data_IF_242258024273
#
_entry.id   IF_242258024273
#
_cell.length_a   1.000
_cell.length_b   1.000
_cell.length_c   1.000
_cell.angle_alpha   90.00
_cell.angle_beta   90.00
_cell.angle_gamma   90.00
#
_symmetry.space_group_name_H-M   'P 1'
#
loop_
_entity.id
_entity.type
_entity.pdbx_description
1 polymer ?
#
# COMPACT_ATOMS: atom_id res chain seq x y z
N UNK A 1 8.82 -20.76 -44.81
CA UNK A 1 9.79 -19.83 -44.67
C UNK A 1 10.84 -20.70 -45.32
N UNK A 2 11.34 -20.38 -46.75
CA UNK A 2 13.20 -20.70 -47.01
C UNK A 2 13.41 -22.43 -46.27
N UNK A 3 14.07 -23.73 -47.46
CA UNK A 3 14.11 -22.96 -49.12
C UNK A 3 15.82 -22.75 -48.97
N UNK A 4 16.67 -24.03 -48.63
CA UNK A 4 18.13 -23.62 -49.63
C UNK A 4 18.53 -25.23 -49.75
N UNK A 5 18.05 -25.76 -51.10
CA UNK A 5 18.83 -26.68 -51.52
C UNK A 5 20.40 -25.84 -51.77
N UNK A 6 21.09 -26.30 -52.55
CA UNK A 6 22.33 -26.24 -53.74
C UNK A 6 23.64 -26.52 -52.85
N UNK A 7 24.52 -27.34 -53.00
CA UNK A 7 25.52 -27.20 -53.85
C UNK A 7 25.70 -28.70 -54.30
N UNK A 8 25.88 -29.00 -56.03
CA UNK A 8 26.33 -29.76 -56.72
C UNK A 8 27.96 -29.14 -56.95
N UNK A 9 28.99 -30.08 -57.05
CA UNK A 9 30.26 -29.91 -57.99
C UNK A 9 31.08 -30.64 -58.09
N UNK A 10 30.72 -31.85 -59.05
CA UNK A 10 31.79 -32.20 -59.77
C UNK A 10 33.22 -31.84 -59.24
N UNK A 11 33.80 -33.29 -59.36
CA UNK A 11 34.81 -33.44 -60.46
C UNK A 11 34.95 -34.58 -60.90
N UNK A 12 34.73 -34.71 -62.25
CA UNK A 12 35.26 -36.15 -62.97
C UNK A 12 36.51 -36.40 -63.30
N UNK A 13 37.21 -37.57 -62.63
CA UNK A 13 38.75 -37.62 -63.08
C UNK A 13 38.08 -39.19 -64.01
N UNK A 14 37.75 -39.21 -65.28
CA UNK A 14 38.14 -39.90 -66.21
C UNK A 14 39.58 -39.96 -66.62
N UNK A 15 40.05 -40.90 -65.99
CA UNK A 15 41.39 -41.78 -66.96
C UNK A 15 41.08 -42.14 -67.90
N UNK A 16 41.74 -41.73 -68.86
CA UNK A 16 41.60 -42.49 -70.43
C UNK A 16 41.73 -43.99 -70.37
N UNK A 17 41.33 -44.57 -70.64
CA UNK A 17 42.04 -45.72 -72.00
C UNK A 17 42.60 -45.58 -73.56
N UNK A 18 43.56 -45.77 -73.79
CA UNK A 18 44.02 -46.06 -75.25
C UNK A 18 43.56 -47.05 -75.77
N UNK A 19 42.90 -46.74 -76.89
CA UNK A 19 42.26 -47.26 -78.25
C UNK A 19 43.40 -47.97 -78.68
N UNK A 20 43.39 -49.14 -79.56
CA UNK A 20 44.51 -50.03 -80.38
C UNK A 20 44.73 -49.70 -81.39
N UNK A 21 46.15 -49.85 -81.45
CA UNK A 21 46.85 -50.03 -83.18
C UNK A 21 47.47 -50.61 -83.29
N UNK A 22 47.65 -50.95 -85.13
CA UNK A 22 48.66 -51.82 -85.68
C UNK A 22 49.02 -53.55 -84.95
N UNK A 23 48.18 -53.90 -86.30
CA UNK A 23 48.39 -55.84 -86.59
C UNK A 23 49.89 -56.00 -87.03
N UNK A 24 50.77 -56.75 -86.00
CA UNK A 24 51.92 -57.16 -86.83
C UNK A 24 51.51 -59.00 -86.80
N UNK A 25 51.29 -59.59 -87.76
CA UNK A 25 51.45 -60.81 -88.53
C UNK A 25 52.39 -61.75 -87.32
N UNK A 26 52.17 -62.66 -86.99
CA UNK A 26 53.42 -63.69 -85.64
C UNK A 26 52.52 -64.53 -85.45
N UNK A 27 51.83 -65.50 -86.37
CA UNK A 27 52.10 -67.05 -85.73
C UNK A 27 51.30 -67.54 -84.56
N UNK A 28 50.61 -68.17 -84.82
CA UNK A 28 49.64 -69.42 -84.03
C UNK A 28 50.53 -69.70 -83.00
N UNK A 29 50.36 -69.02 -81.73
CA UNK A 29 51.17 -69.54 -80.32
C UNK A 29 49.87 -69.51 -79.65
N UNK A 30 49.10 -70.52 -79.32
CA UNK A 30 48.37 -71.29 -78.39
C UNK A 30 48.25 -70.05 -76.92
N UNK A 31 47.09 -69.46 -76.70
CA UNK A 31 46.85 -68.57 -75.63
C UNK A 31 47.15 -69.22 -74.85
N UNK A 32 48.65 -68.73 -74.25
CA UNK A 32 49.67 -69.01 -73.52
C UNK A 32 48.81 -69.28 -72.14
N UNK A 33 48.44 -70.37 -71.30
CA UNK A 33 47.51 -70.69 -70.31
C UNK A 33 47.95 -69.83 -68.86
N UNK A 34 49.11 -70.06 -68.94
CA UNK A 34 50.50 -69.42 -67.50
C UNK A 34 50.53 -68.22 -68.08
N UNK A 35 50.12 -66.98 -68.80
CA UNK A 35 49.96 -65.90 -68.52
C UNK A 35 48.43 -65.34 -68.17
N UNK A 36 47.41 -66.13 -68.30
CA UNK A 36 46.64 -66.01 -68.15
C UNK A 36 45.86 -66.30 -67.03
N UNK A 37 46.21 -67.23 -66.34
CA UNK A 37 46.39 -67.83 -65.00
C UNK A 37 47.15 -66.95 -63.89
N UNK A 38 48.00 -66.00 -64.54
CA UNK A 38 48.97 -65.42 -63.63
C UNK A 38 47.91 -63.90 -63.51
N UNK A 39 47.44 -63.54 -64.46
CA UNK A 39 46.91 -62.31 -63.91
C UNK A 39 45.32 -62.97 -63.48
N UNK A 40 44.93 -64.08 -63.39
CA UNK A 40 43.53 -64.48 -62.55
C UNK A 40 44.72 -64.56 -60.82
N UNK A 41 45.12 -65.37 -61.04
CA UNK A 41 46.31 -65.16 -59.76
C UNK A 41 46.21 -64.15 -59.21
N UNK A 42 46.99 -63.14 -59.71
CA UNK A 42 47.22 -61.05 -59.10
C UNK A 42 45.90 -61.09 -58.80
N UNK A 43 44.58 -61.29 -59.21
CA UNK A 43 43.36 -60.43 -59.42
C UNK A 43 42.81 -61.58 -58.05
N UNK A 44 42.89 -62.65 -57.75
CA UNK A 44 43.02 -63.93 -56.66
C UNK A 44 43.47 -63.27 -55.45
N UNK A 45 44.43 -62.71 -55.46
CA UNK A 45 45.36 -62.41 -54.22
C UNK A 45 44.71 -60.99 -53.94
N UNK A 46 44.94 -60.22 -54.87
CA UNK A 46 44.14 -58.51 -54.29
C UNK A 46 42.26 -59.04 -53.81
N UNK A 47 41.50 -59.91 -54.49
CA UNK A 47 40.28 -60.38 -53.87
C UNK A 47 40.47 -60.68 -52.67
N UNK A 48 41.99 -61.58 -52.14
CA UNK A 48 41.66 -62.33 -50.64
C UNK A 48 42.11 -60.94 -49.44
N UNK A 49 42.81 -59.92 -50.20
CA UNK A 49 43.07 -58.74 -49.55
C UNK A 49 41.84 -57.81 -49.03
N UNK A 50 41.20 -57.75 -49.98
CA UNK A 50 39.64 -56.62 -50.25
C UNK A 50 38.57 -57.98 -49.17
N UNK A 51 38.98 -59.05 -49.36
CA UNK A 51 37.77 -60.12 -48.44
C UNK A 51 38.69 -59.96 -46.77
N UNK A 52 40.38 -59.75 -46.61
CA UNK A 52 40.42 -59.81 -45.23
C UNK A 52 40.12 -58.43 -44.50
N UNK A 53 40.01 -57.09 -45.37
CA UNK A 53 39.53 -55.67 -45.00
C UNK A 53 38.13 -55.60 -44.29
N UNK A 54 37.35 -56.73 -45.71
CA UNK A 54 36.07 -56.81 -44.96
C UNK A 54 35.82 -57.62 -43.83
N UNK A 55 36.78 -58.66 -43.51
CA UNK A 55 36.19 -58.84 -42.11
C UNK A 55 36.95 -58.25 -40.83
N UNK A 56 37.70 -57.47 -41.33
CA UNK A 56 38.13 -56.74 -40.06
C UNK A 56 37.46 -55.46 -40.08
N UNK A 57 36.65 -55.08 -40.63
CA UNK A 57 35.25 -53.80 -40.81
C UNK A 57 34.20 -54.56 -40.30
N UNK A 58 34.00 -56.23 -40.46
CA UNK A 58 33.27 -56.61 -39.44
C UNK A 58 33.23 -56.38 -38.26
N UNK A 59 34.42 -56.60 -37.84
CA UNK A 59 35.03 -57.11 -36.25
C UNK A 59 34.62 -55.72 -36.07
N UNK A 60 35.30 -54.63 -36.30
CA UNK A 60 35.27 -53.43 -35.89
C UNK A 60 33.84 -52.83 -36.03
N UNK A 61 33.04 -52.84 -36.54
CA UNK A 61 31.64 -52.95 -36.94
C UNK A 61 30.68 -53.66 -35.79
N UNK A 62 30.88 -54.92 -35.51
CA UNK A 62 30.84 -55.68 -33.81
C UNK A 62 31.32 -55.29 -32.48
N UNK A 63 32.37 -54.88 -32.77
CA UNK A 63 32.60 -53.87 -31.63
C UNK A 63 32.46 -52.19 -31.01
N UNK A 64 31.90 -51.69 -32.48
CA UNK A 64 30.97 -50.62 -32.35
C UNK A 64 30.25 -50.48 -31.61
N UNK A 65 29.20 -51.95 -32.34
CA UNK A 65 27.79 -52.10 -32.10
C UNK A 65 27.61 -53.02 -30.15
N UNK A 66 28.62 -53.34 -29.77
CA UNK A 66 28.62 -53.86 -28.64
C UNK A 66 29.04 -52.38 -27.46
N UNK A 67 29.53 -51.59 -27.96
CA UNK A 67 30.32 -50.18 -27.36
C UNK A 67 28.49 -49.52 -27.49
N UNK A 68 28.29 -49.56 -28.78
CA UNK A 68 26.69 -48.27 -28.53
C UNK A 68 25.65 -48.93 -27.75
N UNK A 69 25.49 -50.37 -27.68
CA UNK A 69 24.72 -51.10 -26.72
C UNK A 69 25.29 -50.84 -25.10
N UNK A 70 26.33 -50.52 -24.84
CA UNK A 70 27.34 -50.61 -23.69
C UNK A 70 26.67 -49.31 -23.21
N UNK A 71 27.00 -47.95 -23.82
CA UNK A 71 26.67 -46.65 -23.51
C UNK A 71 24.97 -46.56 -23.45
N UNK A 72 23.95 -47.15 -24.74
CA UNK A 72 22.70 -46.88 -24.29
C UNK A 72 22.04 -47.59 -23.14
N UNK A 73 22.99 -48.38 -22.28
CA UNK A 73 22.45 -49.16 -20.57
C UNK A 73 22.98 -48.23 -20.01
N UNK A 74 24.47 -47.13 -20.86
CA UNK A 74 24.79 -46.23 -19.05
C UNK A 74 23.46 -45.34 -19.19
N UNK A 75 23.36 -44.43 -20.33
CA UNK A 75 22.47 -43.65 -20.41
C UNK A 75 20.63 -44.39 -19.83
N UNK A 76 20.06 -45.19 -19.95
CA UNK A 76 19.07 -45.58 -19.11
C UNK A 76 18.99 -45.30 -17.21
N UNK A 77 20.00 -46.06 -17.44
CA UNK A 77 20.83 -45.99 -15.94
C UNK A 77 20.88 -44.86 -15.55
N UNK A 78 21.50 -43.71 -15.76
CA UNK A 78 21.55 -42.16 -15.73
C UNK A 78 20.64 -41.37 -15.46
N UNK A 79 19.20 -42.08 -16.57
CA UNK A 79 18.13 -41.34 -16.74
C UNK A 79 16.84 -41.58 -15.12
N UNK A 80 17.82 -43.02 -14.95
CA UNK A 80 16.57 -43.34 -13.65
C UNK A 80 17.01 -42.66 -12.37
N UNK A 81 18.58 -42.48 -12.37
CA UNK A 81 19.50 -41.63 -11.04
C UNK A 81 19.00 -40.58 -11.08
N UNK A 82 18.92 -39.85 -12.62
CA UNK A 82 18.43 -38.16 -12.29
C UNK A 82 17.51 -38.47 -11.77
N UNK A 83 16.09 -39.23 -12.12
CA UNK A 83 14.62 -39.39 -11.68
C UNK A 83 14.50 -39.62 -10.48
N UNK A 84 15.19 -40.48 -9.84
CA UNK A 84 15.64 -40.62 -8.30
C UNK A 84 15.87 -39.83 -7.80
N UNK A 85 16.93 -38.95 -7.89
CA UNK A 85 17.33 -37.68 -7.29
C UNK A 85 16.13 -36.61 -7.40
N UNK A 86 15.86 -36.18 -8.86
CA UNK A 86 14.55 -35.33 -8.87
C UNK A 86 13.45 -35.51 -7.48
N UNK A 87 13.17 -36.85 -7.53
CA UNK A 87 11.89 -36.95 -6.41
C UNK A 87 12.11 -37.03 -5.03
N UNK A 88 13.62 -37.94 -4.94
CA UNK A 88 14.31 -37.05 -3.22
C UNK A 88 14.07 -35.23 -3.18
N UNK A 89 14.59 -34.89 -4.42
CA UNK A 89 14.73 -33.15 -3.91
C UNK A 89 13.32 -32.73 -4.09
N UNK A 90 12.27 -33.20 -5.41
CA UNK A 90 10.78 -32.98 -4.76
C UNK A 90 10.03 -33.05 -3.33
N UNK A 91 10.67 -34.49 -2.79
CA UNK A 91 10.63 -34.42 -1.36
C UNK A 91 10.23 -33.74 -0.50
N UNK A 92 11.83 -33.56 -0.49
CA UNK A 92 12.96 -32.31 0.39
C UNK A 92 12.38 -31.45 0.32
N UNK A 93 11.98 -30.69 -0.82
CA UNK A 93 11.47 -29.22 -0.92
C UNK A 93 9.61 -29.32 -0.01
N UNK A 94 9.34 -30.20 -0.54
CA UNK A 94 7.77 -30.06 0.16
C UNK A 94 8.23 -30.76 1.46
N UNK A 95 8.74 -31.39 1.88
CA UNK A 95 8.61 -31.18 3.61
C UNK A 95 9.13 -29.95 3.99
N UNK A 96 9.78 -29.48 3.84
CA UNK A 96 10.32 -28.53 4.33
C UNK A 96 9.69 -27.02 4.07
N UNK A 97 8.65 -26.86 2.81
CA UNK A 97 7.41 -26.21 3.26
C UNK A 97 6.58 -26.64 3.88
N UNK A 98 6.09 -27.34 3.94
CA UNK A 98 5.01 -28.19 5.01
C UNK A 98 5.29 -27.66 6.47
N UNK A 99 6.75 -29.10 6.69
CA UNK A 99 7.14 -27.92 8.17
C UNK A 99 6.80 -26.41 8.54
N UNK A 100 7.55 -25.22 7.15
CA UNK A 100 7.57 -24.48 7.63
C UNK A 100 6.68 -23.62 7.51
N UNK A 101 5.61 -23.96 6.81
CA UNK A 101 4.18 -23.32 6.55
C UNK A 101 3.48 -24.04 8.11
N UNK A 102 3.28 -24.87 7.95
CA UNK A 102 2.72 -25.65 9.50
C UNK A 102 3.44 -24.96 10.70
N UNK A 103 4.87 -24.67 11.23
CA UNK A 103 5.35 -24.06 12.21
C UNK A 103 4.80 -22.36 12.04
N UNK A 104 4.71 -21.57 11.18
CA UNK A 104 3.95 -19.98 11.12
C UNK A 104 2.45 -20.33 11.02
N UNK A 105 1.75 -21.57 10.68
CA UNK A 105 0.35 -21.26 11.09
C UNK A 105 0.43 -21.22 12.64
N UNK A 106 0.56 -21.92 12.99
CA UNK A 106 0.57 -22.45 14.69
C UNK A 106 1.67 -21.07 15.44
N UNK A 107 2.40 -20.13 15.08
CA UNK A 107 2.67 -19.30 15.59
C UNK A 107 1.45 -18.35 15.42
N UNK A 108 1.06 -17.73 14.68
CA UNK A 108 -0.13 -17.02 13.31
C UNK A 108 -1.30 -17.29 14.92
N UNK A 109 -1.70 -18.46 14.54
CA UNK A 109 -3.16 -19.24 15.54
C UNK A 109 -2.90 -18.76 17.12
N UNK A 110 -1.32 -19.19 17.64
CA UNK A 110 -1.08 -19.05 19.07
C UNK A 110 -1.74 -17.27 19.36
N UNK A 111 -1.19 -16.52 18.60
CA UNK A 111 -0.70 -14.99 19.00
C UNK A 111 -2.04 -14.52 18.43
N UNK A 112 -2.98 -14.97 17.61
CA UNK A 112 -4.37 -14.38 17.67
C UNK A 112 -5.25 -14.95 18.63
N UNK A 113 -4.60 -16.38 18.95
CA UNK A 113 -5.83 -16.62 20.61
C UNK A 113 -5.48 -16.03 21.51
N UNK A 114 -4.18 -15.99 21.87
CA UNK A 114 -3.93 -14.78 22.94
C UNK A 114 -5.04 -13.12 22.66
N UNK A 115 -4.15 -12.76 21.67
CA UNK A 115 -5.23 -11.21 21.44
C UNK A 115 -6.84 -11.35 21.63
N UNK A 116 -7.35 -12.62 21.47
CA UNK A 116 -8.82 -13.00 21.47
C UNK A 116 -9.51 -13.12 22.69
N UNK A 117 -8.45 -13.61 23.15
CA UNK A 117 -8.41 -13.71 24.91
C UNK A 117 -8.46 -12.30 25.78
N UNK A 118 -7.66 -11.88 25.51
CA UNK A 118 -7.55 -10.03 26.07
C UNK A 118 -8.49 -9.35 25.51
N UNK A 119 -8.98 -9.57 24.34
CA UNK A 119 -10.41 -8.77 23.60
C UNK A 119 -11.93 -8.99 24.11
N UNK A 120 -11.63 -10.33 24.90
CA UNK A 120 -12.68 -11.46 25.65
C UNK A 120 -12.64 -10.52 26.83
N UNK A 121 -11.96 -10.31 27.60
CA UNK A 121 -11.44 -9.89 28.98
C UNK A 121 -12.17 -8.20 28.98
N UNK A 122 -11.33 -7.43 28.05
CA UNK A 122 -12.23 -6.02 27.95
C UNK A 122 -13.30 -5.41 27.58
N UNK A 123 -13.89 -6.83 26.89
CA UNK A 123 -15.32 -6.74 26.52
C UNK A 123 -16.24 -7.23 28.05
N UNK A 124 -15.73 -8.15 28.60
CA UNK A 124 -16.13 -8.52 30.08
C UNK A 124 -16.05 -7.04 30.67
N UNK A 125 -14.93 -6.71 30.85
CA UNK A 125 -14.71 -5.02 31.67
C UNK A 125 -15.80 -4.14 31.65
N UNK A 126 -15.86 -3.49 30.12
CA UNK A 126 -16.49 -2.69 29.17
C UNK A 126 -18.05 -2.98 29.99
N UNK A 127 -18.11 -4.38 29.77
CA UNK A 127 -19.53 -4.72 30.02
C UNK A 127 -19.76 -4.85 31.44
N UNK A 128 -18.80 -4.72 32.49
CA UNK A 128 -19.22 -4.50 34.12
C UNK A 128 -19.53 -3.04 33.91
N UNK A 129 -18.50 -2.47 33.60
CA UNK A 129 -18.94 -0.85 33.50
C UNK A 129 -20.57 -0.24 33.05
N UNK A 130 -20.87 -0.68 31.95
CA UNK A 130 -22.02 -0.50 31.32
C UNK A 130 -23.17 -0.97 32.22
N UNK A 131 -23.24 -2.19 33.27
CA UNK A 131 -24.03 -2.15 33.49
C UNK A 131 -24.10 -1.78 35.04
N UNK A 132 -22.79 -1.20 35.52
CA UNK A 132 -23.00 -0.24 36.06
C UNK A 132 -23.66 0.80 36.70
N UNK A 133 -23.01 1.45 35.72
CA UNK A 133 -23.69 2.76 34.84
C UNK A 133 -25.31 2.79 34.73
N UNK A 134 -25.33 1.58 34.20
CA UNK A 134 -27.28 1.18 34.16
C UNK A 134 -27.49 1.44 35.10
N UNK A 135 -27.29 0.57 36.14
CA UNK A 135 -27.36 0.61 37.60
C UNK A 135 -27.51 1.59 38.50
N UNK A 136 -26.45 2.20 38.34
CA UNK A 136 -26.28 4.33 38.70
C UNK A 136 -27.67 5.00 38.31
N UNK A 137 -27.81 4.72 36.68
CA UNK A 137 -29.21 5.57 36.37
C UNK A 137 -30.35 4.72 36.79
N UNK A 138 -30.59 3.75 36.55
CA UNK A 138 -31.61 2.97 37.07
C UNK A 138 -31.90 2.73 38.85
N UNK A 139 -31.49 2.87 39.25
CA UNK A 139 -31.28 2.88 40.82
C UNK A 139 -32.34 3.95 41.50
N UNK A 140 -32.29 5.31 40.75
CA UNK A 140 -32.81 6.60 41.08
C UNK A 140 -31.85 7.47 41.85
N UNK A 141 -31.85 8.25 42.42
CA UNK A 141 -31.03 8.99 43.55
C UNK A 141 -30.99 8.43 45.07
N UNK A 142 -30.44 7.69 45.30
CA UNK A 142 -29.83 8.17 46.45
C UNK A 142 -29.13 8.74 46.67
N UNK A 143 -29.19 10.01 47.81
CA UNK A 143 -28.74 11.44 48.29
C UNK A 143 -27.25 11.21 47.84
N UNK A 144 -26.54 11.20 46.56
CA UNK A 144 -25.77 11.99 46.06
C UNK A 144 -26.27 13.20 46.43
N UNK A 145 -25.91 14.08 46.91
CA UNK A 145 -25.96 15.63 46.96
C UNK A 145 -25.46 16.02 45.50
N UNK A 146 -26.36 15.58 44.61
CA UNK A 146 -26.26 16.46 43.08
C UNK A 146 -26.40 17.55 44.01
N UNK A 147 -24.91 18.47 44.15
CA UNK A 147 -24.58 19.65 43.79
C UNK A 147 -25.97 20.13 42.84
N UNK A 148 -27.12 20.63 43.37
CA UNK A 148 -27.85 20.89 42.22
C UNK A 148 -27.28 21.34 41.37
N UNK A 149 -27.18 21.24 40.09
CA UNK A 149 -26.87 21.66 38.81
C UNK A 149 -27.44 22.74 38.84
N UNK A 150 -26.74 24.05 39.72
CA UNK A 150 -27.37 25.44 39.41
C UNK A 150 -28.07 25.46 38.43
N UNK A 151 -29.56 26.19 38.03
CA UNK A 151 -29.97 26.51 36.45
C UNK A 151 -29.45 27.58 36.31
N UNK A 152 -28.07 27.30 35.95
CA UNK A 152 -27.02 28.26 35.20
C UNK A 152 -27.32 29.55 34.36
N UNK A 153 -27.94 30.70 34.93
CA UNK A 153 -28.53 31.76 34.21
C UNK A 153 -28.20 31.39 33.12
N UNK A 154 -29.09 31.21 31.62
CA UNK A 154 -28.64 31.63 30.40
C UNK A 154 -28.26 33.02 30.15
N UNK A 155 -26.92 33.51 29.46
CA UNK A 155 -26.58 34.78 29.00
C UNK A 155 -27.89 35.63 28.09
N UNK A 156 -27.54 36.94 28.62
CA UNK A 156 -28.24 37.86 27.85
C UNK A 156 -28.15 37.56 26.31
N UNK A 157 -29.10 37.78 25.63
CA UNK A 157 -28.85 37.65 24.21
C UNK A 157 -28.38 39.17 23.89
N UNK A 158 -26.91 39.10 22.73
CA UNK A 158 -26.70 40.22 21.70
C UNK A 158 -26.97 40.63 20.46
N UNK A 159 -28.00 42.18 20.70
CA UNK A 159 -28.21 42.29 19.22
C UNK A 159 -27.44 42.98 18.27
N UNK A 160 -26.16 43.68 18.18
CA UNK A 160 -25.55 43.64 17.63
C UNK A 160 -25.24 45.48 17.54
N UNK A 161 -25.52 45.47 18.95
CA UNK A 161 -24.83 47.05 19.01
C UNK A 161 -23.60 47.47 19.43
N UNK A 162 -23.40 48.31 18.46
CA UNK A 162 -21.98 49.05 18.58
C UNK A 162 -21.30 50.01 19.48
N UNK A 163 -21.56 49.32 20.81
CA UNK A 163 -20.92 49.49 22.35
C UNK A 163 -20.08 48.29 22.47
N UNK A 164 -19.08 48.65 23.01
CA UNK A 164 -17.76 48.19 23.86
C UNK A 164 -18.44 47.27 24.76
N UNK A 165 -18.90 47.99 25.61
CA UNK A 165 -19.43 47.70 27.37
C UNK A 165 -20.34 46.26 27.08
N UNK A 166 -21.61 46.50 26.02
CA UNK A 166 -22.67 45.30 25.95
C UNK A 166 -21.77 44.17 25.25
N UNK A 167 -20.88 44.12 24.25
CA UNK A 167 -20.23 43.05 23.53
C UNK A 167 -19.29 42.15 24.80
N UNK A 168 -18.65 43.35 25.51
CA UNK A 168 -17.67 42.56 26.44
C UNK A 168 -18.26 41.86 27.47
N UNK A 169 -19.18 42.33 27.76
CA UNK A 169 -20.02 41.96 29.19
C UNK A 169 -21.11 40.53 28.69
N UNK A 170 -21.30 40.64 27.24
CA UNK A 170 -21.81 39.57 26.18
C UNK A 170 -21.14 38.26 26.09
N UNK A 171 -19.57 38.65 25.86
CA UNK A 171 -18.66 37.84 25.56
C UNK A 171 -18.57 37.17 27.20
N UNK A 172 -17.94 38.05 28.15
CA UNK A 172 -17.80 37.82 29.30
C UNK A 172 -18.85 36.67 29.88
N UNK A 173 -20.46 36.81 29.71
CA UNK A 173 -21.51 36.80 30.60
C UNK A 173 -21.21 34.83 29.89
N UNK A 174 -20.93 35.03 28.70
CA UNK A 174 -21.31 33.82 27.63
C UNK A 174 -20.17 32.63 28.39
N UNK A 175 -18.67 33.14 28.61
CA UNK A 175 -17.53 32.16 28.90
C UNK A 175 -18.08 32.04 29.94
N UNK A 176 -18.24 32.68 31.05
CA UNK A 176 -18.94 31.90 32.48
C UNK A 176 -19.78 31.01 32.43
N UNK A 177 -20.76 31.19 31.23
CA UNK A 177 -21.79 30.08 31.17
C UNK A 177 -21.09 28.77 31.13
N UNK A 178 -20.53 29.05 29.86
CA UNK A 178 -20.01 27.80 29.16
C UNK A 178 -18.79 27.29 30.72
N UNK A 179 -18.20 27.76 31.52
CA UNK A 179 -17.44 27.36 32.41
C UNK A 179 -18.43 26.82 33.72
N UNK A 180 -19.53 27.37 34.05
CA UNK A 180 -20.26 26.62 34.97
C UNK A 180 -21.01 25.38 34.47
N UNK A 181 -21.41 25.77 32.69
CA UNK A 181 -22.15 24.42 32.54
C UNK A 181 -20.88 23.12 32.37
N UNK A 182 -19.73 23.38 32.39
CA UNK A 182 -18.63 22.20 31.74
C UNK A 182 -18.52 22.16 30.54
N UNK A 183 -18.47 23.36 29.44
CA UNK A 183 -18.34 23.36 28.01
C UNK A 183 -16.96 23.56 27.80
N UNK A 184 -15.63 22.69 28.22
CA UNK A 184 -14.66 23.09 27.61
C UNK A 184 -14.49 23.19 25.75
N UNK A 185 -14.79 22.36 25.05
CA UNK A 185 -14.37 22.13 23.80
C UNK A 185 -15.13 23.13 23.12
N UNK A 186 -14.17 23.27 22.38
CA UNK A 186 -14.07 24.83 21.31
C UNK A 186 -15.27 24.83 20.47
N UNK A 187 -15.82 23.79 19.61
CA UNK A 187 -16.44 23.26 18.59
C UNK A 187 -17.90 23.30 19.09
N UNK A 188 -17.82 23.09 20.32
CA UNK A 188 -19.43 22.92 21.09
C UNK A 188 -19.74 24.51 21.35
N UNK A 189 -18.46 25.27 22.07
CA UNK A 189 -18.70 26.36 22.15
C UNK A 189 -19.02 27.50 21.02
N UNK A 190 -18.19 27.23 19.66
CA UNK A 190 -19.09 27.77 18.39
C UNK A 190 -19.75 27.61 17.87
N UNK A 191 -20.78 25.96 18.35
CA UNK A 191 -22.11 25.69 17.76
C UNK A 191 -22.83 26.20 18.56
N UNK A 192 -22.99 27.01 20.03
CA UNK A 192 -23.29 27.01 21.25
C UNK A 192 -23.52 28.74 21.07
N UNK A 193 -22.46 29.46 20.65
CA UNK A 193 -22.43 31.30 21.12
C UNK A 193 -23.39 31.82 20.15
N UNK A 194 -23.85 31.13 18.67
CA UNK A 194 -24.83 31.75 18.02
C UNK A 194 -26.29 31.65 18.72
N UNK A 195 -26.82 30.77 19.17
CA UNK A 195 -28.03 30.95 19.90
C UNK A 195 -28.33 32.22 20.25
N UNK A 196 -27.22 32.66 20.75
CA UNK A 196 -27.12 33.88 21.53
C UNK A 196 -27.27 35.75 21.16
N UNK A 197 -27.21 34.98 19.96
CA UNK A 197 -26.76 36.32 18.94
C UNK A 197 -28.30 36.80 17.99
N UNK A 198 -28.91 38.07 18.43
CA UNK A 198 -30.12 38.12 17.89
C UNK A 198 -29.93 39.54 16.28
N UNK A 199 -30.67 39.91 16.29
CA UNK A 199 -31.20 40.87 15.08
C UNK A 199 -29.58 41.00 14.30
N UNK A 200 -29.17 42.07 14.33
CA UNK A 200 -27.66 42.52 13.58
C UNK A 200 -26.32 41.70 13.71
N UNK A 201 -26.62 41.05 14.98
CA UNK A 201 -25.52 39.85 15.29
C UNK A 201 -25.83 38.71 14.72
N UNK A 202 -27.09 38.54 14.42
CA UNK A 202 -27.57 37.23 14.24
C UNK A 202 -26.97 37.16 12.32
N UNK A 203 -27.46 38.12 11.61
CA UNK A 203 -27.01 38.57 10.73
C UNK A 203 -25.34 38.25 9.91
N UNK A 204 -25.21 38.78 10.88
CA UNK A 204 -23.34 39.32 10.77
C UNK A 204 -23.21 37.44 10.82
N UNK A 205 -23.25 36.90 11.92
CA UNK A 205 -23.30 35.13 12.08
C UNK A 205 -23.41 34.53 10.76
N UNK A 206 -24.72 34.65 10.05
CA UNK A 206 -25.17 34.07 9.06
C UNK A 206 -24.21 33.91 7.98
N UNK A 207 -23.69 35.43 7.87
CA UNK A 207 -22.75 35.67 7.01
C UNK A 207 -20.87 35.36 7.04
N UNK A 208 -20.65 35.02 8.33
CA UNK A 208 -19.65 34.45 8.55
C UNK A 208 -19.44 32.49 8.59
N UNK A 209 -20.66 32.52 8.77
CA UNK A 209 -20.90 30.37 9.05
C UNK A 209 -20.89 30.44 6.97
N UNK A 210 -21.11 31.16 6.42
CA UNK A 210 -21.52 30.77 4.93
C UNK A 210 -19.76 30.92 4.50
N UNK A 211 -19.26 31.80 5.10
CA UNK A 211 -17.72 32.58 4.68
C UNK A 211 -16.36 31.26 4.84
N UNK A 212 -16.90 30.91 6.46
CA UNK A 212 -16.24 29.07 6.91
C UNK A 212 -16.94 27.94 5.71
N UNK A 213 -17.72 27.93 5.70
CA UNK A 213 -17.98 26.52 4.73
C UNK A 213 -17.78 26.76 3.08
N UNK A 214 -17.46 28.23 2.74
CA UNK A 214 -16.44 28.08 1.70
C UNK A 214 -14.94 28.56 1.58
N UNK A 215 -14.58 28.10 2.93
CA UNK A 215 -13.45 28.05 3.34
C UNK A 215 -12.50 29.55 3.11
N UNK A 216 -12.98 30.77 2.78
CA UNK A 216 -12.58 32.33 2.79
C UNK A 216 -12.59 32.63 4.03
N UNK A 217 -12.96 31.94 5.22
CA UNK A 217 -12.68 32.50 6.82
C UNK A 217 -12.68 30.95 7.38
N UNK A 218 -11.34 31.25 8.55
CA UNK A 218 -10.33 29.93 9.46
C UNK A 218 -11.48 30.63 10.72
N UNK A 219 -12.65 29.96 11.55
CA UNK A 219 -12.81 30.07 13.12
C UNK A 219 -12.90 28.75 13.16
N UNK A 220 -12.22 28.47 14.15
CA UNK A 220 -11.52 27.04 14.71
C UNK A 220 -11.95 27.13 16.23
N UNK A 221 -11.62 28.05 16.72
CA UNK A 221 -11.12 28.43 18.46
C UNK A 221 -11.79 29.12 18.79
N UNK A 222 -12.33 29.77 20.11
CA UNK A 222 -13.30 30.23 20.57
C UNK A 222 -12.90 31.60 20.79
N UNK A 223 -11.27 31.66 20.49
CA UNK A 223 -10.45 33.30 20.23
C UNK A 223 -10.75 33.96 19.18
N UNK A 224 -11.22 33.00 17.69
CA UNK A 224 -11.20 33.49 16.78
C UNK A 224 -12.60 34.42 16.44
N UNK A 225 -13.54 33.11 17.07
CA UNK A 225 -15.03 34.17 17.59
C UNK A 225 -15.03 35.25 18.10
N UNK A 226 -14.18 35.50 19.24
CA UNK A 226 -14.29 36.53 19.93
C UNK A 226 -13.45 37.84 19.44
N UNK A 227 -12.28 37.34 18.55
CA UNK A 227 -11.90 38.47 17.83
C UNK A 227 -12.65 38.81 16.60
N UNK A 228 -13.17 37.86 15.69
CA UNK A 228 -14.26 38.32 14.60
C UNK A 228 -15.34 39.44 15.05
N UNK A 229 -15.95 38.61 16.50
CA UNK A 229 -17.04 39.87 16.73
C UNK A 229 -17.06 41.24 17.15
N UNK A 230 -15.64 41.16 17.74
CA UNK A 230 -15.31 42.42 18.40
C UNK A 230 -14.36 43.61 17.08
N UNK A 231 -14.09 42.45 15.76
CA UNK A 231 -13.78 43.40 14.90
C UNK A 231 -15.12 43.93 13.87
N UNK A 232 -16.58 43.53 14.32
CA UNK A 232 -17.33 43.87 13.64
C UNK A 232 -18.11 45.06 14.90
N UNK A 233 -17.99 44.43 16.31
CA UNK A 233 -18.98 45.51 16.91
C UNK A 233 -18.59 45.60 17.74
N UNK A 234 -16.96 46.08 17.76
CA UNK A 234 -16.04 46.73 18.81
C UNK A 234 -15.66 48.39 18.48
N UNK A 235 -16.55 49.35 18.82
CA UNK A 235 -16.04 50.91 17.84
C UNK A 235 -14.56 50.96 18.24
N UNK A 236 -14.03 51.97 17.06
CA UNK A 236 -12.40 52.03 17.47
C UNK A 236 -11.87 53.20 18.29
N UNK A 237 -13.22 54.05 18.58
CA UNK A 237 -12.88 55.31 19.83
C UNK A 237 -13.38 55.28 21.16
N UNK A 238 -13.61 53.77 22.05
CA UNK A 238 -14.38 53.67 23.20
C UNK A 238 -13.07 54.28 24.08
N UNK A 239 -12.60 54.58 24.15
CA UNK A 239 -11.61 55.52 25.21
C UNK A 239 -11.88 57.43 24.96
N UNK A 240 -12.05 57.60 24.18
CA UNK A 240 -11.99 58.62 23.32
C UNK A 240 -13.43 59.56 23.51
N UNK A 241 -14.53 58.33 23.25
CA UNK A 241 -16.14 58.22 23.14
C UNK A 241 -16.05 58.70 24.97
N UNK A 242 -15.32 57.97 25.68
CA UNK A 242 -15.29 58.02 27.28
C UNK A 242 -14.96 58.96 28.62
N UNK A 243 -13.86 59.25 27.68
CA UNK A 243 -13.34 60.62 27.85
C UNK A 243 -13.90 61.67 27.28
N UNK A 244 -14.51 61.98 26.29
CA UNK A 244 -15.56 63.46 26.05
C UNK A 244 -16.33 62.91 26.94
N UNK A 245 -17.39 61.85 26.98
CA UNK A 245 -18.56 61.70 27.69
C UNK A 245 -18.32 62.69 29.20
N UNK A 246 -17.02 62.17 29.45
CA UNK A 246 -16.77 62.59 31.12
C UNK A 246 -16.46 64.11 31.19
N UNK A 247 -15.99 64.53 30.15
CA UNK A 247 -15.89 65.76 29.74
C UNK A 247 -17.10 67.25 29.59
N UNK A 248 -17.82 66.38 29.26
CA UNK A 248 -19.38 66.87 28.91
C UNK A 248 -20.28 66.70 30.35
N UNK A 249 -19.79 65.55 30.89
CA UNK A 249 -20.46 65.36 31.94
C UNK A 249 -21.08 66.41 33.14
N UNK A 250 -22.23 67.36 33.06
CA UNK A 250 -22.64 67.86 33.96
C UNK A 250 -23.55 67.71 35.13
N UNK A 251 -23.96 68.38 36.26
CA UNK A 251 -24.70 68.25 37.25
C UNK A 251 -26.16 68.52 36.51
N UNK A 252 -26.84 68.31 36.36
CA UNK A 252 -27.66 69.14 35.86
C UNK A 252 -29.04 68.58 36.42
N UNK A 253 -29.34 67.06 37.63
CA UNK A 253 -30.11 67.06 38.24
C UNK A 253 -29.35 66.63 39.76
N UNK A 254 -30.18 65.55 40.35
CA UNK A 254 -29.88 65.05 41.75
C UNK A 254 -28.04 64.16 41.38
N UNK A 255 -27.70 64.47 42.76
CA UNK A 255 -25.72 64.74 42.87
C UNK A 255 -26.15 62.50 42.95
N UNK A 256 -26.99 62.04 43.02
CA UNK A 256 -26.50 60.34 43.36
C UNK A 256 -26.69 59.94 41.79
N UNK A 257 -27.44 60.68 40.64
CA UNK A 257 -27.46 60.07 39.40
C UNK A 257 -26.15 60.80 38.54
N UNK A 258 -25.54 61.77 38.93
CA UNK A 258 -24.27 62.27 38.46
C UNK A 258 -23.45 61.81 38.80
N UNK A 259 -23.17 61.44 39.86
CA UNK A 259 -21.90 60.19 40.51
C UNK A 259 -22.14 58.62 39.74
N UNK A 260 -23.45 58.12 39.73
CA UNK A 260 -23.64 56.67 39.06
C UNK A 260 -22.99 57.27 37.42
N UNK A 261 -23.16 58.47 36.86
CA UNK A 261 -22.64 58.02 35.38
C UNK A 261 -21.46 58.52 35.39
N UNK A 262 -20.93 59.11 36.23
CA UNK A 262 -19.78 59.92 36.16
C UNK A 262 -18.52 58.13 36.99
N UNK A 263 -19.36 57.51 37.58
CA UNK A 263 -18.85 56.55 38.17
C UNK A 263 -18.65 55.37 37.27
N UNK A 264 -19.27 55.14 36.17
CA UNK A 264 -19.61 54.20 35.07
C UNK A 264 -18.66 54.60 33.91
N UNK A 265 -18.42 56.01 33.59
CA UNK A 265 -17.30 56.48 32.80
C UNK A 265 -16.60 56.11 32.93
N UNK A 266 -15.57 56.18 34.55
CA UNK A 266 -14.20 55.97 34.64
C UNK A 266 -14.35 54.56 34.64
N UNK A 267 -15.12 53.54 34.94
CA UNK A 267 -14.92 52.39 34.49
C UNK A 267 -14.90 51.74 33.00
N UNK A 268 -14.99 52.59 31.85
CA UNK A 268 -15.08 52.42 30.44
C UNK A 268 -13.36 53.37 29.63
N UNK A 269 -12.89 53.95 30.68
CA UNK A 269 -11.72 54.51 30.75
C UNK A 269 -10.15 53.39 30.97
#
# INVERSE_FOLDING_TARGET
MSGSEVNDDIEKQRGRDPTPGGRSKGTSSTCDPLKSLERRVSRMEKLGEDVSSIEDLGANFAQVQSDVQGMAGRLTSLEINHDGMREELVALITNTISETVSTAIAVVKEHVQAELVDVKEEIADLKSEVTLVKRAMASGPAPVQSVPRADVPRPKNFGGSRNARELENFLWSLEQYFKASGIQEDEVKLRTAPLYLVDVAMVWWRRREADVKRGTCVMVTWEDFKSEIKKQFYPENVEFEARSKLRRLTQRGGVRKYVKEFSELLLEI
#
